data_IF_739913066001
#
_entry.id   IF_739913066001
#
_cell.length_a   1.000
_cell.length_b   1.000
_cell.length_c   1.000
_cell.angle_alpha   90.00
_cell.angle_beta   90.00
_cell.angle_gamma   90.00
#
_symmetry.space_group_name_H-M   'P 1'
#
loop_
_entity.id
_entity.type
_entity.pdbx_description
1 polymer ?
#
# COMPACT_ATOMS: atom_id res chain seq x y z
N UNK A 1 -3.42 2.90 -4.00
CA UNK A 1 -2.76 3.60 -2.66
C UNK A 1 -1.39 2.95 -2.95
N UNK A 2 -1.29 3.80 -2.12
CA UNK A 2 0.45 4.05 -2.15
C UNK A 2 0.83 3.84 -0.68
N UNK A 3 1.12 2.98 0.19
CA UNK A 3 1.08 2.88 1.75
C UNK A 3 2.66 2.88 2.41
N UNK A 4 2.92 3.59 3.17
CA UNK A 4 4.13 3.75 3.69
C UNK A 4 4.29 3.48 5.08
N UNK A 5 4.22 2.06 5.24
CA UNK A 5 4.04 1.38 6.08
C UNK A 5 5.58 1.75 7.54
N UNK A 6 5.07 1.62 8.36
CA UNK A 6 6.30 2.39 9.57
C UNK A 6 6.13 3.71 9.82
N UNK A 7 5.09 4.09 9.68
CA UNK A 7 4.96 5.82 10.17
C UNK A 7 5.32 6.62 9.72
N UNK A 8 5.17 7.43 8.18
CA UNK A 8 5.82 8.55 7.56
C UNK A 8 6.00 10.00 8.66
N UNK A 9 6.96 10.51 8.55
CA UNK A 9 7.03 11.66 9.61
C UNK A 9 6.44 12.65 8.60
N UNK A 10 5.18 12.89 9.10
CA UNK A 10 4.62 14.38 8.78
C UNK A 10 5.74 15.59 8.34
N UNK A 11 6.47 15.47 9.67
CA UNK A 11 7.38 16.97 9.64
C UNK A 11 8.49 16.97 8.84
N UNK A 12 8.76 15.79 8.21
CA UNK A 12 9.95 15.54 7.31
C UNK A 12 9.31 15.17 6.07
N UNK A 13 8.06 15.19 5.72
CA UNK A 13 7.98 15.25 4.37
C UNK A 13 6.52 15.87 4.18
N UNK A 14 5.78 15.74 3.83
CA UNK A 14 4.35 16.92 3.88
C UNK A 14 3.71 18.12 4.28
N UNK A 15 3.94 18.56 5.96
CA UNK A 15 3.71 19.01 6.72
C UNK A 15 4.90 19.74 7.92
N UNK A 16 6.10 20.40 6.70
CA UNK A 16 7.55 20.87 7.77
C UNK A 16 7.14 21.95 8.69
N UNK A 17 7.58 21.93 9.69
CA UNK A 17 7.82 23.10 10.53
C UNK A 17 9.18 23.64 10.64
N UNK A 18 9.68 24.83 9.68
CA UNK A 18 10.45 25.30 9.39
C UNK A 18 10.78 26.23 10.49
N UNK A 19 9.68 26.79 11.46
CA UNK A 19 10.00 28.09 12.13
C UNK A 19 10.21 27.19 13.42
N UNK A 20 10.07 26.11 13.58
CA UNK A 20 9.72 25.44 15.31
C UNK A 20 11.23 24.80 15.31
N UNK A 21 11.91 24.47 16.78
CA UNK A 21 12.88 24.11 17.82
C UNK A 21 13.94 23.33 16.78
N UNK A 22 14.64 23.21 16.20
CA UNK A 22 16.05 22.67 15.75
C UNK A 22 15.52 21.24 16.54
N UNK A 23 15.05 20.95 17.53
CA UNK A 23 14.57 19.80 17.96
C UNK A 23 13.12 18.73 17.40
N UNK A 24 12.54 19.53 17.07
CA UNK A 24 11.54 19.76 15.90
C UNK A 24 11.56 19.59 14.34
N UNK A 25 11.92 20.65 13.94
CA UNK A 25 12.25 20.95 12.35
C UNK A 25 13.31 20.13 11.82
N UNK A 26 14.22 19.45 12.45
CA UNK A 26 15.05 18.70 11.93
C UNK A 26 16.34 19.29 10.91
N UNK A 27 16.86 18.46 10.33
CA UNK A 27 17.82 18.99 9.72
C UNK A 27 17.70 19.03 8.05
N UNK A 28 15.94 18.91 7.74
CA UNK A 28 15.70 19.46 6.45
C UNK A 28 15.26 20.43 5.99
N UNK A 29 15.18 20.94 5.00
CA UNK A 29 14.53 22.64 4.32
C UNK A 29 12.94 22.07 3.69
N UNK A 30 12.48 23.07 3.73
CA UNK A 30 11.03 23.42 2.70
C UNK A 30 11.95 23.51 1.36
N UNK A 31 10.89 23.00 0.58
CA UNK A 31 11.14 23.26 -1.19
C UNK A 31 9.84 23.95 -1.41
N UNK A 32 10.02 25.03 -2.79
CA UNK A 32 8.76 25.34 -3.21
C UNK A 32 8.04 24.68 -4.27
N UNK A 33 7.00 24.59 -4.54
CA UNK A 33 6.45 23.66 -5.35
C UNK A 33 4.94 24.10 -6.40
N UNK A 34 4.97 23.51 -7.37
CA UNK A 34 4.21 23.96 -8.49
C UNK A 34 2.76 25.04 -7.89
N UNK A 35 2.46 24.46 -6.60
CA UNK A 35 1.74 25.83 -5.98
C UNK A 35 2.24 26.41 -5.07
N UNK A 36 1.84 27.77 -5.21
CA UNK A 36 2.70 28.84 -4.82
C UNK A 36 2.43 29.18 -3.12
N UNK A 37 1.35 28.34 -2.62
CA UNK A 37 1.61 28.55 -1.48
C UNK A 37 1.66 27.22 -0.06
N UNK A 38 2.15 26.33 -0.70
CA UNK A 38 2.79 24.56 -0.43
C UNK A 38 4.38 24.52 -0.41
N UNK A 39 4.98 24.62 0.63
CA UNK A 39 6.01 24.01 0.33
C UNK A 39 6.26 22.65 1.44
N UNK A 40 7.26 21.96 0.62
CA UNK A 40 6.79 20.22 1.16
C UNK A 40 8.92 20.04 1.65
N UNK A 41 8.93 18.74 1.94
CA UNK A 41 10.47 18.14 2.15
C UNK A 41 11.56 18.75 0.64
N UNK A 42 12.47 19.28 0.80
CA UNK A 42 13.25 19.21 0.11
C UNK A 42 13.48 17.65 -1.25
N UNK A 43 14.02 16.82 -0.17
CA UNK A 43 14.27 15.51 -0.43
C UNK A 43 12.76 14.95 -1.40
N UNK A 44 11.60 15.31 -1.92
CA UNK A 44 10.98 15.32 -2.88
C UNK A 44 10.71 16.02 -3.82
N UNK A 45 11.88 16.27 -5.01
CA UNK A 45 11.78 17.53 -5.62
C UNK A 45 10.94 17.45 -6.62
N UNK A 46 10.82 15.94 -6.67
CA UNK A 46 9.78 15.75 -8.13
C UNK A 46 8.27 15.48 -7.59
N UNK A 47 7.54 15.33 -7.07
CA UNK A 47 6.86 15.38 -6.56
C UNK A 47 6.49 17.38 -6.24
N UNK A 48 7.31 18.14 -5.85
CA UNK A 48 7.02 19.56 -5.74
C UNK A 48 6.92 20.04 -7.13
N UNK A 49 7.13 19.70 -8.07
CA UNK A 49 6.70 19.73 -9.23
C UNK A 49 5.29 19.58 -9.79
N UNK A 50 4.89 18.17 -9.05
CA UNK A 50 3.26 17.89 -9.34
C UNK A 50 2.04 18.24 -8.24
N UNK A 51 2.42 19.39 -7.08
CA UNK A 51 1.89 19.63 -6.54
C UNK A 51 0.40 20.32 -6.45
N UNK A 52 0.61 20.63 -7.72
CA UNK A 52 -0.75 21.17 -8.48
C UNK A 52 -1.70 19.76 -8.66
N UNK A 53 -1.80 18.65 -8.74
CA UNK A 53 -2.24 17.50 -8.68
C UNK A 53 -2.82 17.09 -7.60
N UNK A 54 -2.01 17.28 -6.40
CA UNK A 54 -2.11 16.57 -4.69
C UNK A 54 -3.30 17.89 -4.40
N UNK A 55 -4.12 16.82 -3.47
CA UNK A 55 -4.51 17.42 -1.89
C UNK A 55 -3.63 16.96 -0.99
N UNK A 56 -2.90 17.95 0.19
CA UNK A 56 -2.54 17.56 1.08
C UNK A 56 -3.29 17.22 2.11
N UNK A 57 -3.62 16.36 2.81
CA UNK A 57 -4.23 16.63 4.48
C UNK A 57 -3.46 16.48 5.26
N UNK A 58 -3.53 17.76 6.51
CA UNK A 58 -2.41 18.20 7.23
C UNK A 58 -2.82 17.98 8.84
N UNK A 59 -4.22 17.16 8.56
CA UNK A 59 -4.94 16.88 9.97
C UNK A 59 -5.51 15.54 10.03
N UNK A 60 -4.81 14.93 9.99
CA UNK A 60 -4.98 13.32 10.13
C UNK A 60 -4.78 13.10 11.68
N UNK A 61 -5.53 12.13 12.34
CA UNK A 61 -5.30 11.77 13.39
C UNK A 61 -6.15 10.87 14.08
N UNK A 62 -5.75 9.88 14.96
CA UNK A 62 -6.13 8.71 15.74
C UNK A 62 -5.74 8.41 16.75
N UNK A 63 -5.94 7.04 17.58
CA UNK A 63 -5.29 7.27 19.05
C UNK A 63 -4.56 5.57 19.24
N UNK A 64 -4.49 5.27 18.05
CA UNK A 64 -4.19 4.15 18.19
C UNK A 64 -2.32 4.11 17.85
N UNK A 65 -1.31 4.13 18.77
CA UNK A 65 -0.06 4.21 19.39
C UNK A 65 0.53 2.78 18.41
N UNK A 66 0.72 1.71 17.99
CA UNK A 66 1.06 0.18 17.81
C UNK A 66 0.64 0.20 16.27
N UNK A 67 1.62 -0.31 15.67
CA UNK A 67 2.07 -0.18 14.31
C UNK A 67 0.36 -1.07 13.82
N UNK A 68 0.11 -2.04 14.38
CA UNK A 68 -0.91 -2.98 13.78
C UNK A 68 -2.24 -2.38 14.13
N UNK A 69 -2.55 -1.82 15.60
CA UNK A 69 -4.08 -0.85 15.46
C UNK A 69 -3.93 -0.21 14.47
N UNK A 70 -2.77 1.16 14.24
CA UNK A 70 -2.94 2.04 13.61
C UNK A 70 -3.31 1.36 11.81
N UNK A 71 -2.45 0.54 11.60
CA UNK A 71 -1.85 -0.33 10.38
C UNK A 71 -3.83 -0.55 10.14
N UNK A 72 -4.21 -1.22 10.62
CA UNK A 72 -5.60 -1.58 10.79
C UNK A 72 -6.84 -0.50 10.66
N UNK A 73 -6.65 0.24 11.23
CA UNK A 73 -7.42 1.86 11.71
C UNK A 73 -7.10 2.61 10.37
N UNK A 74 -6.25 2.61 9.86
CA UNK A 74 -5.97 3.12 8.43
C UNK A 74 -6.49 2.02 7.02
N UNK A 75 -6.05 1.21 7.29
CA UNK A 75 -6.48 -0.14 6.42
C UNK A 75 -8.05 0.04 6.10
N UNK A 76 -8.75 -0.16 6.87
CA UNK A 76 -10.21 -0.30 6.86
C UNK A 76 -11.27 0.68 7.50
N UNK A 77 -10.46 1.49 7.74
CA UNK A 77 -11.64 3.05 7.93
C UNK A 77 -12.03 2.96 9.75
N UNK A 78 -11.72 1.99 10.06
CA UNK A 78 -12.38 1.83 11.62
C UNK A 78 -11.49 1.34 12.56
N UNK A 79 -11.98 1.92 13.55
CA UNK A 79 -11.14 1.96 14.95
C UNK A 79 -10.78 0.26 15.44
N UNK A 80 -9.67 0.23 15.78
CA UNK A 80 -9.42 -1.32 16.21
C UNK A 80 -10.28 -1.36 17.71
N UNK A 81 -10.07 -2.44 17.83
CA UNK A 81 -10.74 -3.37 19.46
C UNK A 81 -10.10 -2.49 20.54
N UNK A 82 -8.69 -2.86 19.78
CA UNK A 82 -7.21 -2.71 21.33
C UNK A 82 -6.31 -1.56 20.48
N UNK A 83 -6.27 0.21 21.08
CA UNK A 83 -5.34 1.00 20.66
C UNK A 83 -4.15 0.81 20.95
N UNK A 84 -3.91 -0.39 21.61
CA UNK A 84 -2.24 -0.63 21.61
C UNK A 84 -2.20 -2.39 22.03
N UNK A 85 -1.92 -3.09 21.24
CA UNK A 85 -2.27 -4.65 21.71
C UNK A 85 -0.95 -5.50 21.11
N UNK A 86 -0.70 -6.70 22.03
CA UNK A 86 0.35 -7.91 21.26
C UNK A 86 -0.37 -8.37 20.41
N UNK A 87 0.35 -8.62 19.13
CA UNK A 87 -0.28 -9.44 18.01
C UNK A 87 -1.33 -10.17 17.57
N UNK A 88 -2.38 -8.87 17.00
CA UNK A 88 -3.73 -9.58 16.70
C UNK A 88 -3.50 -10.02 15.40
N UNK A 89 -3.52 -11.77 15.17
CA UNK A 89 -3.76 -11.89 13.88
C UNK A 89 -5.38 -12.24 13.32
N UNK A 90 -5.21 -12.04 11.98
CA UNK A 90 -6.23 -11.87 11.34
C UNK A 90 -6.91 -12.72 11.08
N UNK A 91 -8.68 -12.43 10.95
CA UNK A 91 -9.82 -12.91 11.47
C UNK A 91 -10.97 -12.76 10.59
N UNK A 92 -11.81 -13.26 10.79
CA UNK A 92 -13.14 -13.15 10.05
C UNK A 92 -14.09 -12.21 11.18
N UNK A 93 -13.53 -11.91 12.13
CA UNK A 93 -14.15 -10.72 12.77
C UNK A 93 -13.71 -9.36 12.59
N UNK A 94 -12.56 -9.29 11.71
CA UNK A 94 -12.24 -7.96 11.73
C UNK A 94 -13.51 -6.93 10.46
N UNK A 95 -13.25 -5.89 10.55
CA UNK A 95 -13.72 -4.93 9.52
C UNK A 95 -13.03 -5.64 8.16
N UNK A 96 -13.31 -5.47 7.17
CA UNK A 96 -12.76 -5.49 5.53
C UNK A 96 -11.91 -4.33 5.46
N UNK A 97 -10.63 -4.93 4.70
CA UNK A 97 -9.51 -3.72 4.13
C UNK A 97 -10.33 -2.92 2.84
N UNK A 98 -9.88 -1.75 2.93
CA UNK A 98 -10.39 -0.50 1.63
C UNK A 98 -10.45 -2.27 -0.20
N UNK A 99 -9.15 -2.63 0.45
CA UNK A 99 -8.79 -3.06 -1.10
C UNK A 99 -10.39 -4.20 -1.06
N UNK A 100 -10.89 -5.01 -0.24
CA UNK A 100 -11.68 -5.69 0.08
C UNK A 100 -13.16 -5.25 0.22
N UNK A 101 -13.30 -4.02 0.79
CA UNK A 101 -14.44 -3.28 0.22
C UNK A 101 -14.58 -2.93 -1.33
N UNK A 102 -13.58 -2.75 -1.97
CA UNK A 102 -13.22 -2.24 -3.41
C UNK A 102 -13.92 -3.50 -4.22
N UNK A 103 -13.41 -4.65 -3.99
CA UNK A 103 -13.33 -5.98 -4.78
C UNK A 103 -15.31 -6.54 -4.53
N UNK A 104 -15.64 -6.19 -3.14
CA UNK A 104 -16.94 -6.35 -2.75
C UNK A 104 -18.12 -5.25 -3.71
N UNK A 105 -17.46 -4.26 -3.95
CA UNK A 105 -18.36 -3.19 -4.56
C UNK A 105 -18.38 -3.29 -6.06
N UNK A 106 -17.21 -4.12 -6.86
CA UNK A 106 -17.40 -4.12 -7.96
C UNK A 106 -17.16 -6.04 -8.43
N UNK A 107 -17.75 -6.59 -7.42
CA UNK A 107 -18.17 -7.89 -7.48
C UNK A 107 -18.58 -8.41 -8.81
N UNK A 108 -19.79 -7.59 -8.92
CA UNK A 108 -20.37 -8.10 -10.73
C UNK A 108 -19.59 -7.89 -11.97
N UNK A 109 -18.70 -6.73 -11.69
CA UNK A 109 -17.23 -6.72 -12.77
C UNK A 109 -16.59 -7.28 -12.80
N UNK A 110 -15.90 -7.74 -11.73
CA UNK A 110 -15.28 -8.62 -11.44
C UNK A 110 -15.37 -9.83 -12.00
N UNK A 111 -16.17 -10.73 -11.85
CA UNK A 111 -16.58 -11.70 -11.72
C UNK A 111 -16.68 -11.90 -13.83
N UNK A 112 -16.33 -11.35 -14.83
CA UNK A 112 -16.56 -10.99 -16.15
C UNK A 112 -15.49 -10.91 -16.26
N UNK A 113 -14.50 -10.14 -15.76
CA UNK A 113 -12.90 -10.24 -16.00
C UNK A 113 -11.92 -11.35 -15.97
N UNK A 114 -12.39 -12.29 -14.53
CA UNK A 114 -11.39 -13.00 -14.65
C UNK A 114 -10.27 -11.99 -13.22
N UNK A 115 -10.13 -11.14 -13.16
CA UNK A 115 -9.40 -9.80 -12.44
C UNK A 115 -9.30 -10.89 -11.09
N UNK A 116 -8.31 -10.24 -10.20
CA UNK A 116 -8.32 -10.52 -8.79
C UNK A 116 -9.10 -9.08 -8.69
N UNK A 117 -10.20 -9.29 -6.90
CA UNK A 117 -10.41 -7.81 -7.13
C UNK A 117 -9.42 -6.43 -6.31
N UNK A 118 -8.73 -6.77 -5.55
CA UNK A 118 -7.50 -6.03 -5.13
C UNK A 118 -6.55 -7.10 -4.93
N UNK A 119 -5.55 -6.14 -5.35
CA UNK A 119 -4.09 -6.70 -4.94
C UNK A 119 -3.15 -5.96 -3.61
N UNK A 120 -2.14 -6.71 -3.39
CA UNK A 120 -1.57 -6.27 -2.67
C UNK A 120 0.12 -6.47 -2.44
N UNK A 121 0.93 -5.25 -3.06
CA UNK A 121 2.27 -5.37 -3.34
C UNK A 121 3.31 -5.27 -2.84
N UNK A 122 4.19 -5.51 -2.45
CA UNK A 122 4.83 -6.38 -2.82
C UNK A 122 4.77 -8.12 -1.66
N UNK A 123 4.27 -7.85 -0.92
CA UNK A 123 3.80 -8.58 0.17
C UNK A 123 2.83 -8.09 1.28
N UNK A 124 2.29 -8.39 1.76
CA UNK A 124 1.75 -8.81 3.29
C UNK A 124 2.40 -7.56 3.98
N UNK A 125 1.94 -6.88 4.78
CA UNK A 125 2.80 -5.89 6.12
C UNK A 125 2.87 -7.16 7.14
N UNK A 126 3.51 -7.20 8.20
CA UNK A 126 3.73 -8.01 8.95
C UNK A 126 4.61 -7.33 10.46
N UNK A 127 4.37 -7.94 12.01
CA UNK A 127 4.73 -7.06 13.08
C UNK A 127 4.77 -7.94 14.05
N UNK A 128 5.61 -8.99 14.20
CA UNK A 128 5.83 -10.79 14.99
C UNK A 128 4.24 -11.40 14.43
N UNK A 129 4.40 -11.34 13.04
CA UNK A 129 3.44 -12.57 12.36
C UNK A 129 2.33 -11.42 11.58
N UNK A 130 1.54 -11.43 10.83
CA UNK A 130 0.70 -11.20 9.95
C UNK A 130 -0.11 -9.73 10.57
N UNK A 131 -0.15 -8.45 9.75
CA UNK A 131 -1.03 -7.70 10.42
C UNK A 131 -2.94 -8.04 9.83
N UNK A 132 -3.73 -7.80 11.01
CA UNK A 132 -5.23 -7.74 10.62
C UNK A 132 -5.70 -6.30 9.69
N UNK A 133 -6.36 -6.87 9.41
CA UNK A 133 -7.35 -5.19 8.69
C UNK A 133 -6.41 -5.19 7.25
N UNK A 134 -5.43 -5.90 6.65
CA UNK A 134 -5.31 -5.92 5.23
C UNK A 134 -6.44 -7.09 4.31
N UNK A 135 -6.93 -8.11 5.05
CA UNK A 135 -7.43 -8.65 4.48
C UNK A 135 -9.53 -8.48 4.09
N UNK A 136 -10.29 -9.09 4.02
CA UNK A 136 -11.80 -9.08 3.86
C UNK A 136 -12.10 -8.94 4.77
N UNK A 137 -11.64 -9.97 6.29
CA UNK A 137 -12.62 -9.86 7.56
C UNK A 137 -13.81 -10.53 7.28
N UNK A 138 -14.97 -10.05 7.68
CA UNK A 138 -16.49 -10.67 7.55
C UNK A 138 -16.85 -10.48 5.89
N UNK A 139 -16.06 -10.52 5.08
CA UNK A 139 -16.61 -10.15 3.63
C UNK A 139 -16.09 -11.71 3.08
N UNK A 140 -15.45 -12.22 3.97
CA UNK A 140 -14.91 -14.00 3.12
C UNK A 140 -14.01 -13.78 2.53
N UNK A 141 -13.24 -15.10 2.69
CA UNK A 141 -11.75 -15.31 1.32
C UNK A 141 -11.88 -14.67 0.13
N UNK A 142 -13.37 -14.51 -0.64
CA UNK A 142 -13.52 -14.47 -2.01
C UNK A 142 -12.80 -12.87 -2.28
N UNK A 143 -12.98 -12.12 -1.48
CA UNK A 143 -12.39 -11.11 -1.41
C UNK A 143 -11.31 -10.13 -0.81
N UNK A 144 -10.40 -11.65 -0.24
CA UNK A 144 -9.05 -11.07 0.22
C UNK A 144 -7.99 -10.77 -1.24
N UNK A 145 -7.23 -9.69 -0.80
CA UNK A 145 -6.18 -9.35 -1.42
C UNK A 145 -5.43 -10.05 -2.12
N UNK A 146 -5.12 -10.32 -3.16
CA UNK A 146 -3.92 -11.41 -4.14
C UNK A 146 -2.25 -10.60 -3.90
N UNK A 147 -1.46 -11.25 -2.82
CA UNK A 147 -0.24 -10.77 -2.87
C UNK A 147 0.57 -10.88 -4.30
N UNK A 148 1.30 -10.17 -5.01
CA UNK A 148 2.00 -9.97 -6.08
C UNK A 148 3.56 -9.77 -5.78
N UNK A 149 4.26 -9.97 -5.97
CA UNK A 149 5.56 -9.78 -6.04
C UNK A 149 6.17 -8.66 -7.29
N UNK A 150 6.74 -7.99 -7.83
CA UNK A 150 7.10 -7.57 -8.97
C UNK A 150 8.23 -8.68 -9.56
N UNK A 151 8.11 -9.07 -10.84
CA UNK A 151 9.20 -9.84 -11.20
C UNK A 151 11.06 -8.81 -11.22
N UNK A 152 11.88 -9.12 -10.82
CA UNK A 152 12.83 -8.48 -10.98
C UNK A 152 14.19 -9.35 -11.45
N UNK A 153 15.32 -8.78 -12.20
CA UNK A 153 16.71 -9.59 -12.81
C UNK A 153 17.43 -9.86 -11.37
N UNK A 154 17.13 -8.97 -10.90
CA UNK A 154 17.60 -9.15 -9.17
C UNK A 154 16.74 -9.16 -8.10
N UNK A 155 16.62 -10.39 -7.11
CA UNK A 155 15.66 -10.38 -6.52
C UNK A 155 16.42 -9.04 -5.36
N UNK A 156 15.00 -8.19 -4.54
CA UNK A 156 15.19 -7.33 -3.60
C UNK A 156 14.94 -8.30 -2.39
N UNK A 157 16.42 -7.30 -1.56
CA UNK A 157 16.38 -8.40 -0.30
C UNK A 157 15.59 -8.41 0.18
N UNK A 158 14.41 -8.53 0.54
CA UNK A 158 13.36 -8.38 1.17
C UNK A 158 12.96 -9.83 1.57
N UNK A 159 12.55 -10.36 2.81
CA UNK A 159 11.63 -11.55 3.21
C UNK A 159 10.05 -11.43 3.37
N UNK A 160 9.53 -11.88 2.27
CA UNK A 160 7.99 -12.16 2.64
C UNK A 160 7.87 -12.61 3.74
N UNK A 161 7.40 -12.63 4.87
CA UNK A 161 6.47 -13.67 5.59
C UNK A 161 5.52 -14.50 4.58
N UNK A 162 6.02 -15.88 5.02
CA UNK A 162 5.24 -16.90 4.35
C UNK A 162 4.04 -16.74 4.15
N UNK A 163 3.08 -16.28 3.32
CA UNK A 163 1.89 -16.51 2.75
C UNK A 163 2.06 -16.66 1.44
N UNK A 164 1.79 -18.41 1.34
CA UNK A 164 1.80 -18.82 -0.27
C UNK A 164 1.79 -17.51 -1.38
N UNK A 165 3.10 -17.67 -1.82
CA UNK A 165 3.03 -17.17 -3.16
C UNK A 165 2.89 -17.37 -4.18
N UNK A 166 1.60 -16.46 -5.23
CA UNK A 166 1.56 -16.40 -6.35
C UNK A 166 2.99 -16.51 -7.22
N UNK A 167 3.35 -17.72 -7.38
CA UNK A 167 4.35 -17.36 -7.79
C UNK A 167 4.27 -17.66 -9.56
N UNK A 168 3.95 -16.64 -10.79
CA UNK A 168 3.32 -16.52 -11.78
C UNK A 168 4.13 -17.36 -12.88
N UNK A 169 5.04 -17.11 -12.26
CA UNK A 169 6.54 -17.73 -13.31
C UNK A 169 5.89 -19.20 -13.82
N UNK A 170 6.04 -19.43 -15.27
CA UNK A 170 5.53 -20.50 -16.15
C UNK A 170 6.86 -21.71 -15.32
N UNK A 171 5.98 -22.52 -14.82
CA UNK A 171 6.92 -24.19 -14.08
C UNK A 171 7.24 -24.60 -15.87
N UNK A 172 8.56 -24.83 -16.19
CA UNK A 172 9.47 -24.97 -17.53
C UNK A 172 8.52 -26.17 -17.79
N UNK A 173 7.61 -27.16 -17.70
CA UNK A 173 7.56 -28.16 -17.81
C UNK A 173 6.06 -28.34 -17.76
N UNK A 174 5.12 -27.19 -17.43
CA UNK A 174 4.02 -27.06 -17.07
C UNK A 174 2.57 -26.31 -18.01
N UNK A 175 3.34 -26.61 -18.98
CA UNK A 175 1.94 -26.27 -20.61
C UNK A 175 0.32 -26.31 -19.61
N UNK A 176 -0.30 -25.56 -20.42
CA UNK A 176 -1.87 -25.72 -19.83
C UNK A 176 -2.92 -27.03 -19.84
N UNK A 177 -2.72 -27.61 -21.00
CA UNK A 177 -3.13 -29.54 -20.79
C UNK A 177 -2.73 -30.33 -20.01
N UNK A 178 -1.43 -30.05 -19.40
CA UNK A 178 -0.74 -30.70 -17.90
C UNK A 178 -1.41 -30.43 -16.55
N UNK A 179 -1.58 -28.75 -16.71
CA UNK A 179 -2.13 -28.06 -15.96
C UNK A 179 -3.33 -28.69 -15.30
N UNK A 180 -4.02 -28.71 -16.54
CA UNK A 180 -6.01 -29.12 -16.57
C UNK A 180 -5.44 -30.67 -16.57
N UNK A 181 -4.58 -31.52 -16.44
CA UNK A 181 -4.65 -32.81 -16.86
C UNK A 181 -4.45 -33.08 -15.15
N UNK A 182 -3.48 -32.35 -14.49
CA UNK A 182 -3.41 -32.53 -13.14
C UNK A 182 -4.65 -31.89 -12.24
N UNK A 183 -5.33 -31.21 -12.51
CA UNK A 183 -6.12 -30.43 -12.10
C UNK A 183 -7.62 -31.41 -12.51
N UNK A 184 -7.43 -32.46 -13.59
CA UNK A 184 -8.72 -33.30 -13.48
C UNK A 184 -8.56 -34.79 -12.25
N UNK A 185 -7.48 -34.94 -12.28
CA UNK A 185 -6.23 -36.11 -11.20
C UNK A 185 -6.61 -35.64 -9.80
N UNK A 186 -6.90 -34.26 -8.83
CA UNK A 186 -6.83 -33.56 -7.96
C UNK A 186 -8.33 -34.06 -8.21
N UNK A 187 -9.26 -33.54 -8.75
CA UNK A 187 -10.51 -33.66 -8.70
C UNK A 187 -11.18 -35.04 -9.10
N UNK A 188 -10.38 -35.93 -9.50
CA UNK A 188 -10.77 -37.57 -9.16
C UNK A 188 -10.11 -38.21 -8.37
N UNK A 189 -9.18 -37.72 -7.82
CA UNK A 189 -8.66 -38.57 -6.43
C UNK A 189 -9.08 -37.95 -5.03
N UNK A 190 -10.11 -36.43 -4.77
CA UNK A 190 -10.67 -35.84 -4.27
C UNK A 190 -12.04 -36.36 -4.48
N UNK A 191 -12.86 -37.53 -5.31
CA UNK A 191 -13.71 -38.00 -5.78
C UNK A 191 -13.94 -39.25 -4.08
N UNK A 192 -14.67 -38.74 -2.96
CA UNK A 192 -14.77 -40.05 -2.42
C UNK A 192 -15.06 -38.85 -0.53
N UNK A 193 -14.59 -37.93 -0.79
CA UNK A 193 -14.36 -37.05 0.70
C UNK A 193 -13.14 -38.19 1.88
N UNK A 194 -12.69 -38.74 1.99
CA UNK A 194 -11.81 -39.02 2.38
C UNK A 194 -10.68 -38.02 3.04
N UNK A 195 -10.32 -37.53 1.99
CA UNK A 195 -9.56 -36.48 2.18
C UNK A 195 -10.19 -34.87 2.91
N UNK A 196 -11.64 -34.68 2.60
CA UNK A 196 -12.05 -33.92 3.05
C UNK A 196 -12.56 -34.31 4.63
N UNK A 197 -12.89 -35.60 4.80
CA UNK A 197 -13.04 -35.58 6.32
C UNK A 197 -12.33 -35.80 7.51
N UNK A 198 -10.84 -35.69 6.80
CA UNK A 198 -9.48 -35.72 7.61
C UNK A 198 -9.40 -34.16 8.56
N UNK A 199 -9.90 -33.45 6.92
CA UNK A 199 -9.43 -32.05 6.88
C UNK A 199 -10.82 -31.20 7.52
N UNK A 200 -11.24 -31.04 8.34
CA UNK A 200 -12.23 -30.25 8.88
C UNK A 200 -11.20 -29.02 10.09
N UNK A 201 -10.89 -28.43 9.62
CA UNK A 201 -10.03 -27.59 10.24
C UNK A 201 -10.22 -26.57 9.27
N UNK A 202 -10.06 -24.96 9.66
CA UNK A 202 -11.06 -23.78 8.88
C UNK A 202 -10.09 -23.63 7.82
N UNK A 203 -9.10 -24.11 8.03
CA UNK A 203 -7.51 -23.75 7.18
C UNK A 203 -7.38 -24.24 5.94
N UNK A 204 -8.32 -25.73 5.68
CA UNK A 204 -8.15 -25.83 4.24
C UNK A 204 -8.97 -25.38 3.20
N UNK A 205 -10.55 -25.38 3.55
CA UNK A 205 -11.69 -24.58 2.95
C UNK A 205 -10.50 -23.01 2.53
N UNK A 206 -10.38 -22.72 2.82
CA UNK A 206 -9.21 -20.89 2.21
C UNK A 206 -8.46 -21.24 1.32
N UNK A 207 -7.45 -22.76 1.46
CA UNK A 207 -6.28 -23.04 0.83
C UNK A 207 -7.05 -23.41 -0.56
N UNK A 208 -8.01 -24.32 -0.61
CA UNK A 208 -8.11 -24.66 -2.19
C UNK A 208 -9.23 -23.48 -2.75
N UNK A 209 -9.63 -22.29 -2.35
CA UNK A 209 -9.92 -21.38 -2.82
C UNK A 209 -8.96 -20.26 -3.52
N UNK A 210 -8.05 -20.25 -2.63
CA UNK A 210 -6.74 -19.55 -3.19
C UNK A 210 -6.16 -20.31 -4.22
N UNK A 211 -5.91 -21.56 -3.99
CA UNK A 211 -5.44 -22.71 -5.33
C UNK A 211 -6.45 -22.31 -6.56
N UNK A 212 -7.78 -22.04 -6.08
CA UNK A 212 -8.48 -22.10 -7.37
C UNK A 212 -8.59 -20.77 -7.93
N UNK A 213 -7.81 -19.61 -7.47
CA UNK A 213 -8.09 -18.44 -8.05
C UNK A 213 -7.08 -18.33 -7.90
N UNK A 214 -5.61 -18.88 -7.68
CA UNK A 214 -4.54 -18.87 -8.61
C UNK A 214 -4.17 -19.87 -9.92
N UNK A 215 -5.20 -20.86 -9.95
CA UNK A 215 -5.42 -21.64 -11.42
C UNK A 215 -6.31 -20.54 -12.59
N UNK A 216 -7.03 -20.38 -12.21
CA UNK A 216 -7.39 -19.05 -12.82
C UNK A 216 -6.76 -18.12 -13.35
N UNK A 217 -5.86 -17.36 -11.98
CA UNK A 217 -5.19 -16.44 -13.09
C UNK A 217 -4.00 -16.93 -13.67
N UNK A 218 -3.79 -18.27 -13.70
CA UNK A 218 -2.47 -18.78 -14.10
C UNK A 218 -2.95 -19.12 -15.76
N UNK A 219 -4.28 -19.41 -15.88
CA UNK A 219 -5.01 -19.53 -16.90
C UNK A 219 -5.53 -18.68 -18.17
N UNK A 220 -5.49 -18.09 -17.62
CA UNK A 220 -6.15 -16.49 -17.92
C UNK A 220 -4.72 -15.42 -18.76
N UNK A 221 -4.98 -15.58 -20.17
CA UNK A 221 -3.87 -14.94 -20.63
C UNK A 221 -3.99 -12.94 -20.42
N UNK A 222 -5.05 -12.65 -20.08
CA UNK A 222 -5.22 -11.33 -20.25
C UNK A 222 -4.77 -10.71 -18.59
N UNK A 223 -4.99 -11.93 -17.49
CA UNK A 223 -3.94 -11.58 -16.48
C UNK A 223 -2.78 -11.73 -16.12
N UNK A 224 -1.93 -12.64 -16.97
CA UNK A 224 -0.16 -13.10 -17.30
C UNK A 224 0.13 -11.47 -17.63
N UNK A 225 -0.56 -11.35 -18.49
CA UNK A 225 0.30 -10.22 -19.43
C UNK A 225 -0.16 -8.70 -18.66
N UNK A 226 -1.19 -8.62 -17.87
CA UNK A 226 -0.95 -7.29 -17.14
C UNK A 226 -0.02 -7.16 -15.72
N UNK A 227 0.14 -8.36 -15.23
CA UNK A 227 1.52 -8.96 -14.69
C UNK A 227 3.07 -9.03 -14.64
N UNK A 228 3.24 -8.86 -16.38
CA UNK A 228 4.03 -8.74 -16.90
C UNK A 228 5.15 -7.20 -17.18
N UNK A 229 5.57 -6.76 -16.45
CA UNK A 229 6.34 -5.41 -16.87
C UNK A 229 7.70 -5.08 -17.76
N UNK A 230 8.39 -6.74 -18.26
CA UNK A 230 8.53 -6.66 -19.31
C UNK A 230 7.47 -6.10 -20.49
N UNK A 231 6.81 -5.92 -20.87
CA UNK A 231 5.90 -5.58 -21.93
C UNK A 231 5.72 -3.91 -21.52
N UNK A 232 6.11 -2.85 -20.59
CA UNK A 232 6.36 -1.57 -20.72
C UNK A 232 7.46 -0.81 -21.61
N UNK A 233 7.50 -0.32 -22.55
CA UNK A 233 8.47 0.50 -22.87
C UNK A 233 9.89 0.41 -21.65
N UNK A 234 10.95 0.29 -21.93
CA UNK A 234 12.30 0.85 -21.38
C UNK A 234 12.37 1.86 -20.74
N UNK A 235 11.74 2.83 -21.23
CA UNK A 235 11.82 4.40 -21.16
C UNK A 235 10.70 4.10 -19.83
N UNK A 236 9.57 3.82 -20.17
CA UNK A 236 8.59 4.12 -19.04
C UNK A 236 9.04 3.31 -17.62
N UNK A 237 10.13 2.00 -17.94
CA UNK A 237 10.10 1.31 -16.22
C UNK A 237 11.99 2.10 -15.99
N UNK A 238 12.58 2.78 -16.73
CA UNK A 238 13.21 3.64 -16.43
C UNK A 238 12.59 4.65 -15.31
N UNK A 239 11.66 5.44 -16.11
CA UNK A 239 11.00 6.68 -15.34
C UNK A 239 10.94 6.08 -14.24
N UNK A 240 10.09 4.99 -13.91
CA UNK A 240 9.60 4.52 -11.95
C UNK A 240 10.63 4.08 -11.51
N UNK A 241 12.21 3.41 -11.83
CA UNK A 241 12.97 3.10 -11.51
C UNK A 241 13.48 1.53 -11.10
N UNK A 242 14.21 1.09 -11.02
CA UNK A 242 14.65 0.05 -10.74
C UNK A 242 14.73 -0.26 -9.71
N UNK A 243 13.90 0.01 -8.96
CA UNK A 243 14.11 -0.50 -7.22
C UNK A 243 12.57 -0.90 -7.14
N UNK A 244 12.23 -1.59 -6.03
CA UNK A 244 10.99 -2.12 -5.42
C UNK A 244 10.23 -1.77 -5.56
N UNK A 245 10.02 -0.05 -4.67
CA UNK A 245 8.97 0.81 -4.43
C UNK A 245 8.35 1.13 -6.31
N UNK A 246 8.88 1.54 -7.19
CA UNK A 246 9.47 2.21 -8.82
C UNK A 246 8.13 0.79 -9.32
N UNK A 247 8.88 -0.20 -9.25
CA UNK A 247 8.45 -1.32 -9.99
C UNK A 247 7.40 -1.91 -8.99
N UNK A 248 6.81 -1.76 -8.04
CA UNK A 248 5.98 -2.11 -7.38
C UNK A 248 4.45 -0.89 -7.86
N UNK A 249 4.77 0.09 -8.17
CA UNK A 249 3.87 1.10 -8.45
C UNK A 249 3.49 0.89 -9.81
N UNK A 250 4.35 0.74 -10.79
CA UNK A 250 4.26 0.51 -12.46
C UNK A 250 3.17 -0.66 -12.36
N UNK A 251 3.61 -1.96 -11.85
CA UNK A 251 3.40 -2.96 -11.37
C UNK A 251 1.25 -2.61 -10.82
N UNK A 252 0.94 -1.81 -10.09
CA UNK A 252 -0.36 -0.90 -9.63
C UNK A 252 -0.64 -0.33 -11.00
N UNK A 253 -0.41 0.36 -11.88
CA UNK A 253 -0.77 1.05 -13.23
C UNK A 253 -1.10 0.02 -13.94
N UNK A 254 -0.55 -0.82 -14.19
CA UNK A 254 -0.41 -2.10 -15.22
C UNK A 254 -2.00 -2.61 -14.89
N UNK A 255 -2.10 -3.13 -13.40
CA UNK A 255 -3.29 -3.69 -12.79
C UNK A 255 -4.52 -3.09 -12.70
N UNK A 256 -4.33 -2.00 -12.37
CA UNK A 256 -5.41 -0.99 -12.44
C UNK A 256 -6.03 -0.82 -14.24
N UNK A 257 -4.84 -0.70 -15.13
CA UNK A 257 -5.13 -0.73 -16.26
C UNK A 257 -5.92 -1.70 -17.22
N UNK A 258 -6.02 -2.72 -16.59
CA UNK A 258 -6.53 -4.52 -16.24
C UNK A 258 -7.91 -4.40 -16.05
N UNK A 259 -8.37 -3.50 -15.21
CA UNK A 259 -9.75 -3.45 -13.90
C UNK A 259 -9.68 -3.99 -13.11
N UNK A 260 -8.46 -3.68 -12.47
CA UNK A 260 -8.46 -4.39 -10.61
C UNK A 260 -8.52 -2.59 -10.30
N UNK A 261 -9.84 -2.88 -9.04
CA UNK A 261 -10.30 -1.08 -8.23
C UNK A 261 -9.52 -0.71 -7.98
N UNK A 262 -8.88 -1.83 -7.11
CA UNK A 262 -7.80 -1.07 -6.20
C UNK A 262 -6.82 -2.07 -6.12
N UNK A 263 -5.01 -1.12 -6.10
CA UNK A 263 -4.26 -2.23 -5.45
C UNK A 263 -3.64 -1.13 -4.57
N UNK A 264 -3.17 -1.87 -3.53
CA UNK A 264 -2.35 -1.45 -2.25
C UNK A 264 -0.72 -1.64 -2.87
N UNK A 265 0.08 -0.76 -2.83
CA UNK A 265 1.40 -0.96 -2.67
C UNK A 265 1.74 0.12 -1.62
N UNK A 266 2.36 -1.40 -0.82
CA UNK A 266 3.13 -1.32 0.27
C UNK A 266 4.62 -0.56 0.09
N UNK A 267 4.93 0.84 0.21
CA UNK A 267 5.97 1.34 -0.51
C UNK A 267 7.06 1.34 0.56
N UNK A 268 8.21 0.94 0.43
CA UNK A 268 9.86 0.37 0.92
C UNK A 268 10.83 1.02 0.05
N UNK A 269 12.20 1.30 0.63
CA UNK A 269 13.55 1.37 -0.26
C UNK A 269 13.98 -0.15 0.33
N UNK A 270 13.41 -1.52 0.69
CA UNK A 270 13.98 -3.01 0.86
C UNK A 270 13.02 -3.40 1.35
N UNK A 271 13.20 -4.32 2.08
CA UNK A 271 12.39 -5.30 3.36
C UNK A 271 11.72 -4.44 4.48
N UNK A 272 10.45 -4.98 4.07
CA UNK A 272 9.00 -4.24 4.80
C UNK A 272 9.23 -4.90 6.52
N UNK A 273 9.64 -5.88 6.59
CA UNK A 273 8.97 -7.01 7.98
C UNK A 273 10.26 -7.43 8.79
N UNK A 274 11.16 -6.28 8.88
CA UNK A 274 12.59 -6.40 10.10
C UNK A 274 12.32 -5.16 10.92
N UNK A 275 13.19 -5.02 11.92
CA UNK A 275 13.14 -3.88 13.00
C UNK A 275 14.10 -3.28 12.40
N UNK A 276 15.37 -3.75 11.02
CA UNK A 276 16.24 -3.17 10.60
C UNK A 276 16.14 -3.17 9.04
N UNK A 277 14.89 -3.30 8.98
CA UNK A 277 14.07 -3.06 7.65
C UNK A 277 14.24 -1.71 7.13
N UNK A 278 14.17 -1.71 5.54
CA UNK A 278 14.06 -0.27 4.98
C UNK A 278 12.32 0.19 4.47
N UNK A 279 12.09 0.40 6.03
CA UNK A 279 10.36 0.57 5.93
C UNK A 279 10.56 2.05 6.72
N UNK A 280 9.53 2.37 6.78
CA UNK A 280 8.90 3.86 7.50
C UNK A 280 9.63 4.47 8.89
N UNK A 281 9.77 3.17 9.92
CA UNK A 281 9.59 2.80 11.00
C UNK A 281 11.25 3.27 11.14
N UNK A 282 11.16 4.98 11.63
CA UNK A 282 12.58 5.60 11.78
C UNK A 282 13.07 5.83 13.09
N UNK A 283 12.67 4.96 14.33
CA UNK A 283 13.04 5.45 15.78
C UNK A 283 14.78 6.14 15.79
N UNK A 284 15.84 5.41 14.84
CA UNK A 284 16.78 6.01 14.71
C UNK A 284 17.29 6.63 13.49
N UNK A 285 18.46 7.40 13.04
CA UNK A 285 18.79 8.00 12.14
C UNK A 285 17.49 8.19 11.42
N UNK A 286 16.65 8.91 11.36
CA UNK A 286 15.72 9.32 10.80
C UNK A 286 15.79 10.20 9.78
N UNK A 287 16.91 11.15 9.83
CA UNK A 287 17.02 12.20 8.77
C UNK A 287 18.00 11.40 7.62
N UNK A 288 18.77 10.70 7.65
CA UNK A 288 19.94 9.51 6.80
C UNK A 288 18.66 8.52 6.04
N UNK A 289 18.31 7.94 6.86
CA UNK A 289 17.03 6.96 5.97
C UNK A 289 16.39 7.88 5.02
N UNK A 290 15.32 8.26 5.63
CA UNK A 290 15.02 9.41 4.87
C UNK A 290 15.48 10.03 3.47
N UNK A 291 16.32 10.69 3.58
CA UNK A 291 17.28 11.61 2.48
C UNK A 291 17.62 10.00 1.96
N UNK A 292 18.68 8.90 1.92
CA UNK A 292 19.20 8.17 1.21
C UNK A 292 18.64 6.92 0.73
N UNK A 293 17.12 6.26 1.63
CA UNK A 293 16.62 5.49 1.34
C UNK A 293 15.62 5.87 1.04
N UNK A 294 14.47 6.41 2.04
CA UNK A 294 13.13 5.92 1.75
C UNK A 294 12.31 7.19 0.74
N UNK A 295 12.87 8.40 1.00
CA UNK A 295 12.45 9.52 -0.28
C UNK A 295 12.64 9.43 -1.54
N UNK A 296 14.01 8.96 -1.66
CA UNK A 296 14.33 9.27 -3.06
C UNK A 296 13.36 8.17 -4.12
N UNK A 297 13.48 6.91 -3.43
CA UNK A 297 12.25 6.14 -5.01
C UNK A 297 10.58 6.16 -4.16
N UNK A 298 10.47 6.72 -3.52
CA UNK A 298 9.17 6.92 -3.16
C UNK A 298 8.83 8.53 -4.59
N UNK A 299 9.44 9.25 -4.28
CA UNK A 299 9.84 10.76 -5.04
C UNK A 299 9.22 9.99 -6.31
N UNK A 300 10.56 9.37 -7.21
CA UNK A 300 10.91 8.60 -8.59
C UNK A 300 9.32 7.99 -8.77
N UNK A 301 9.06 6.83 -7.99
CA UNK A 301 8.18 6.31 -8.12
C UNK A 301 6.94 6.83 -8.32
N UNK A 302 6.11 8.12 -7.43
CA UNK A 302 5.12 8.71 -7.35
C UNK A 302 5.01 9.95 -8.53
N UNK A 303 6.12 10.78 -8.91
CA UNK A 303 6.08 11.69 -10.05
C UNK A 303 6.21 10.85 -10.80
N UNK A 304 6.42 9.74 -11.55
CA UNK A 304 6.27 9.01 -12.85
C UNK A 304 5.17 8.43 -12.79
N UNK A 305 3.99 8.23 -11.78
CA UNK A 305 2.94 7.80 -11.86
C UNK A 305 1.84 9.05 -12.21
N UNK A 306 2.30 10.02 -11.88
CA UNK A 306 1.44 11.02 -11.57
C UNK A 306 1.33 11.67 -13.43
N UNK A 307 2.79 11.23 -13.68
CA UNK A 307 3.15 12.27 -14.85
C UNK A 307 2.55 11.08 -15.88
N UNK A 308 2.50 9.62 -15.83
CA UNK A 308 2.01 8.85 -16.99
C UNK A 308 0.56 8.62 -16.89
N UNK A 309 0.15 8.52 -15.67
CA UNK A 309 -1.50 9.26 -15.43
C UNK A 309 -1.81 10.21 -16.10
N UNK A 310 -1.10 11.21 -15.93
CA UNK A 310 -1.41 13.09 -16.38
C UNK A 310 -1.26 12.56 -18.47
N UNK A 311 -0.22 11.75 -19.12
CA UNK A 311 -0.41 11.44 -20.24
C UNK A 311 -1.04 10.47 -20.93
N UNK A 312 -1.87 10.06 -20.11
CA UNK A 312 -2.50 8.93 -20.60
C UNK A 312 -4.31 9.40 -20.36
N UNK A 313 -4.49 10.52 -19.78
CA UNK A 313 -5.91 11.20 -19.05
C UNK A 313 -6.44 10.06 -18.32
N UNK A 314 -5.57 9.66 -17.87
CA UNK A 314 -6.36 8.27 -16.85
C UNK A 314 -6.43 8.99 -14.88
N UNK A 315 -5.37 10.01 -14.86
CA UNK A 315 -5.13 10.48 -13.83
C UNK A 315 -6.98 11.10 -13.10
N UNK A 316 -8.05 11.34 -14.42
CA UNK A 316 -9.47 11.90 -13.91
C UNK A 316 -10.08 10.82 -13.42
N UNK A 317 -9.50 9.88 -13.78
CA UNK A 317 -10.64 7.97 -13.70
C UNK A 317 -9.91 7.28 -12.46
N UNK A 318 -8.42 7.68 -11.93
CA UNK A 318 -7.81 7.00 -10.87
C UNK A 318 -7.00 8.03 -10.18
N UNK A 319 -7.78 7.23 -8.56
CA UNK A 319 -7.35 8.43 -7.19
C UNK A 319 -6.13 7.24 -7.04
N UNK A 320 -5.28 8.37 -7.09
CA UNK A 320 -3.23 7.94 -6.20
C UNK A 320 -3.92 8.56 -4.81
N UNK A 321 -3.66 7.74 -3.89
CA UNK A 321 -3.66 8.13 -2.39
C UNK A 321 -2.81 8.18 -1.76
N UNK A 322 -1.35 8.40 -0.78
CA UNK A 322 -0.21 8.82 -0.24
C UNK A 322 -1.04 8.44 0.99
N UNK A 323 -0.73 7.50 1.80
CA UNK A 323 -1.37 7.07 3.04
C UNK A 323 -0.14 6.29 4.60
N UNK A 324 0.05 6.09 5.69
CA UNK A 324 0.75 6.02 6.26
C UNK A 324 -0.22 5.29 7.48
N UNK A 325 0.37 4.71 8.64
CA UNK A 325 -0.65 4.33 9.73
C UNK A 325 -0.93 4.98 10.68
N UNK A 326 0.24 6.17 10.61
CA UNK A 326 0.29 7.02 11.54
C UNK A 326 2.19 8.09 11.32
N UNK A 327 1.95 9.25 11.78
CA UNK A 327 3.15 10.39 11.78
C UNK A 327 4.00 10.07 12.97
N UNK A 328 4.66 10.47 13.02
CA UNK A 328 5.89 10.57 14.17
C UNK A 328 6.34 11.25 14.96
N UNK A 329 6.47 11.48 15.67
CA UNK A 329 6.67 12.26 17.12
C UNK A 329 7.97 14.02 16.57
N UNK A 330 6.76 15.47 16.85
CA UNK A 330 6.94 16.45 16.62
C UNK A 330 8.85 16.58 17.01
N UNK A 331 9.37 15.57 18.52
CA UNK A 331 10.61 16.07 19.24
C UNK A 331 11.42 14.73 18.45
N UNK A 332 12.45 14.91 17.96
CA UNK A 332 13.44 14.25 17.86
C UNK A 332 13.88 13.51 19.40
N UNK A 333 14.50 12.23 18.91
CA UNK A 333 14.50 11.39 20.31
C UNK A 333 16.08 11.39 20.29
N UNK A 334 16.70 10.30 21.22
CA UNK A 334 18.26 10.77 21.02
C UNK A 334 18.56 9.69 20.03
N UNK A 335 18.15 8.74 19.44
CA UNK A 335 18.40 7.95 18.14
C UNK A 335 18.60 9.02 17.04
N UNK A 336 18.91 10.41 16.62
CA UNK A 336 18.52 11.17 15.68
C UNK A 336 17.21 10.73 14.87
N UNK A 337 16.09 10.08 15.47
CA UNK A 337 14.95 8.96 15.25
C UNK A 337 13.54 10.10 15.70
N UNK A 338 12.54 9.63 15.54
CA UNK A 338 11.27 10.25 15.83
C UNK A 338 10.45 8.40 16.00
N UNK A 339 9.69 9.02 17.48
CA UNK A 339 8.54 7.49 17.59
C UNK A 339 7.26 7.34 17.33
N UNK A 340 6.98 6.75 17.42
CA UNK A 340 5.18 6.24 16.87
C UNK A 340 4.35 7.68 17.13
N UNK A 341 3.71 7.76 16.35
CA UNK A 341 3.02 9.18 17.08
C UNK A 341 1.13 9.18 15.97
N UNK A 342 0.32 8.98 16.48
CA UNK A 342 -0.99 8.62 15.98
C UNK A 342 -1.89 10.10 15.88
N UNK A 343 -1.25 10.99 16.75
CA UNK A 343 -2.07 12.30 17.06
C UNK A 343 -1.88 13.44 16.32
N UNK A 344 -0.91 13.70 15.32
CA UNK A 344 -1.09 13.78 13.99
C UNK A 344 -0.10 13.24 12.92
N UNK A 345 -0.57 13.09 11.77
CA UNK A 345 0.04 12.70 10.26
C UNK A 345 -0.69 13.74 9.45
N UNK A 346 -0.32 13.00 8.23
CA UNK A 346 -0.26 13.57 6.65
C UNK A 346 -0.66 12.57 6.18
N UNK A 347 -1.59 12.81 4.72
CA UNK A 347 -1.94 12.19 3.50
C UNK A 347 -2.14 13.01 2.56
N UNK A 348 -1.74 12.16 1.36
CA UNK A 348 -2.07 13.03 -0.26
C UNK A 348 -3.01 12.18 -0.87
N UNK A 349 -3.99 13.27 -2.05
CA UNK A 349 -4.99 12.85 -3.34
C UNK A 349 -4.56 13.02 -4.05
N UNK A 350 -4.41 12.63 -5.24
CA UNK A 350 -4.51 13.11 -6.46
C UNK A 350 -5.39 12.37 -7.64
N UNK A 351 -6.24 12.91 -8.46
CA UNK A 351 -6.96 12.66 -9.24
C UNK A 351 -7.87 12.40 -8.83
N UNK A 352 -9.21 11.47 -10.17
CA UNK A 352 -10.82 11.08 -9.52
C UNK A 352 -11.35 12.31 -9.29
N UNK A 353 -11.00 13.68 -10.05
CA UNK A 353 -11.92 14.97 -9.32
C UNK A 353 -11.44 15.56 -8.07
N UNK A 354 -10.33 15.32 -7.07
CA UNK A 354 -10.05 15.48 -6.45
C UNK A 354 -9.36 16.80 -6.44
N UNK A 355 -9.40 17.78 -6.44
CA UNK A 355 -8.92 19.53 -6.59
C UNK A 355 -7.69 19.45 -5.56
N UNK A 356 -6.34 19.41 -6.73
CA UNK A 356 -5.42 19.63 -6.76
C UNK A 356 -4.76 20.71 -6.29
N UNK A 357 -3.97 20.85 -5.54
CA UNK A 357 -2.85 22.60 -5.71
C UNK A 357 -3.15 22.86 -4.14
N UNK A 358 -3.53 22.13 -2.85
CA UNK A 358 -4.44 22.69 -2.32
C UNK A 358 -3.92 22.03 -1.15
N UNK A 359 -4.14 22.42 0.17
CA UNK A 359 -3.77 22.07 1.83
C UNK A 359 -4.81 22.00 2.94
N UNK A 360 -5.62 20.43 2.85
CA UNK A 360 -6.45 20.79 3.88
C UNK A 360 -6.22 20.37 4.93
N UNK A 361 -7.24 20.90 5.98
CA UNK A 361 -6.56 20.99 7.36
C UNK A 361 -4.93 21.87 7.91
N UNK A 362 -4.81 21.35 8.97
CA UNK A 362 -3.81 22.33 9.79
C UNK A 362 -2.87 21.35 10.97
N UNK A 363 -1.76 21.06 11.30
CA UNK A 363 -1.69 20.89 12.35
C UNK A 363 -0.67 22.43 13.44
N UNK A 364 -0.83 21.97 14.30
CA UNK A 364 0.10 23.00 15.29
C UNK A 364 1.07 23.43 14.62
N UNK A 365 1.96 24.35 15.74
CA UNK A 365 3.53 24.98 15.47
C UNK A 365 4.64 24.20 14.94
N UNK A 366 3.99 23.04 16.22
CA UNK A 366 5.36 21.84 15.88
C UNK A 366 4.63 20.93 15.09
N UNK A 367 3.52 20.47 14.88
CA UNK A 367 2.96 19.33 14.25
C UNK A 367 2.53 17.99 15.15
N UNK A 368 2.34 18.35 16.50
CA UNK A 368 1.69 17.76 17.43
C UNK A 368 0.71 17.47 17.26
N UNK A 369 -0.71 18.08 17.02
CA UNK A 369 -2.25 18.09 17.07
C UNK A 369 -2.74 18.79 15.88
N UNK A 370 -3.68 18.66 15.17
CA UNK A 370 -4.38 19.22 14.55
C UNK A 370 -5.17 20.59 14.85
N UNK A 371 -4.79 21.90 14.57
CA UNK A 371 -4.81 23.00 14.54
C UNK A 371 -6.34 23.05 14.22
N UNK A 372 -6.48 23.05 12.66
CA UNK A 372 -8.06 23.01 11.93
C UNK A 372 -8.11 21.91 11.35
N UNK A 373 -9.78 21.85 11.12
CA UNK A 373 -10.42 20.95 10.54
C UNK A 373 -10.00 19.02 10.56
N UNK A 374 -9.86 18.39 11.67
CA UNK A 374 -9.06 17.36 12.08
C UNK A 374 -9.95 16.43 11.24
N UNK A 375 -9.52 15.09 10.52
CA UNK A 375 -9.60 14.18 9.90
C UNK A 375 -9.18 12.88 10.78
N UNK A 376 -10.23 11.60 10.84
CA UNK A 376 -9.86 10.38 11.22
C UNK A 376 -9.42 9.33 9.69
N UNK A 377 -9.31 8.69 9.98
CA UNK A 377 -9.31 7.38 8.62
C UNK A 377 -11.04 6.86 7.96
N UNK A 378 -11.54 7.07 8.58
CA UNK A 378 -13.11 7.25 8.33
C UNK A 378 -13.49 8.36 7.41
N UNK A 379 -12.96 9.28 7.61
CA UNK A 379 -13.41 10.51 6.74
C UNK A 379 -12.32 10.11 5.59
N UNK A 380 -11.27 10.41 5.66
CA UNK A 380 -10.32 9.93 4.46
C UNK A 380 -11.37 8.50 3.69
N UNK A 381 -11.39 8.09 4.23
CA UNK A 381 -12.08 6.61 3.75
C UNK A 381 -13.31 6.84 2.70
N UNK A 382 -14.27 7.76 3.45
CA UNK A 382 -15.84 8.48 2.91
C UNK A 382 -15.17 9.36 1.94
N UNK A 383 -14.11 9.85 1.28
CA UNK A 383 -13.71 10.18 0.47
C UNK A 383 -13.09 9.92 -0.59
N UNK A 384 -12.40 8.53 -0.10
CA UNK A 384 -11.80 7.48 -1.07
C UNK A 384 -13.53 7.05 -1.84
N UNK A 385 -14.06 6.21 -1.44
CA UNK A 385 -15.37 5.69 -1.58
C UNK A 385 -16.33 6.39 -2.77
N UNK A 386 -16.26 7.94 -2.28
CA UNK A 386 -17.10 8.98 -3.00
C UNK A 386 -15.89 9.29 -4.14
N UNK A 387 -15.20 9.08 -4.19
CA UNK A 387 -14.34 9.00 -5.83
C UNK A 387 -14.26 8.32 -6.44
N UNK A 388 -14.20 6.52 -6.31
CA UNK A 388 -14.73 5.49 -6.90
C UNK A 388 -16.25 5.13 -7.00
#
# INVERSE_FOLDING_TARGET
>A
MLFCWGGMSHIDTWDMKPDAGSDVRGEFHPISTSAADIQICEHMPRLAQRISHLAIVRSMHHLATDHRAAGYWNLTGHAPRLLSAPAIMPSRDDWPSLGAMAAHAFAERLKRSGMPGSVSIPYPIADRGLLNGQFAGMLGADYDPVYVKPTAARQFDGVSPETGQLALDPLPDLGPDRLAARQSLLGKLDNGGALRRVAAAESFGAMEQYQAKALEMLAGRGVREAFDLEREPAAIRAMYGDHICGRSVLLARRLTDAGIPLAVVYCSAGDLNGSAGSHWDTHVQNFQRLRNDMLPPLDQASAALLDDLTATGRLDETLVVWLTEFGRTPKINGGAGRDHYPNCYSAALAGAGVRGGQVYGRSDAIGAEPADDPCGPEHLHATIFRAL
#
